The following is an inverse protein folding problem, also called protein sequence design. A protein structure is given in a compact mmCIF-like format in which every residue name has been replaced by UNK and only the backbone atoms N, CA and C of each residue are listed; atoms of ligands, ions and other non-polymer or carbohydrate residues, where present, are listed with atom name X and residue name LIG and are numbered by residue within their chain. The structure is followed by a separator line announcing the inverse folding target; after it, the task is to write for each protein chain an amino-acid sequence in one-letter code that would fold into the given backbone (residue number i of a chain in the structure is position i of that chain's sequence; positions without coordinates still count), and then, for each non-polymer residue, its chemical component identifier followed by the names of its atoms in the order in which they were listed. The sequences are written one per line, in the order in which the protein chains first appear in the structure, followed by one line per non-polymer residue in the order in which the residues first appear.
data_IF_407191557880
#
_entry.id   IF_407191557880
#
_cell.length_a   1.000
_cell.length_b   1.000
_cell.length_c   1.000
_cell.angle_alpha   90.00
_cell.angle_beta   90.00
_cell.angle_gamma   90.00
#
_symmetry.space_group_name_H-M   'P 1'
#
loop_
_entity.id
_entity.type
_entity.pdbx_description
1 polymer ?
#
# COMPACT_ATOMS: atom_id res chain seq x y z
N UNK A 1 9.06 60.16 9.70
CA UNK A 1 8.14 59.87 10.99
C UNK A 1 6.98 58.62 10.17
N UNK A 2 7.18 57.46 10.59
CA UNK A 2 6.04 56.37 9.80
C UNK A 2 4.85 55.97 10.84
N UNK A 3 3.98 55.74 9.70
CA UNK A 3 2.79 55.11 10.66
C UNK A 3 2.81 53.35 10.06
N UNK A 4 2.70 53.33 11.11
CA UNK A 4 2.13 51.40 10.99
C UNK A 4 0.93 50.60 10.66
N UNK A 5 0.47 50.50 10.06
CA UNK A 5 -0.86 50.06 10.17
C UNK A 5 -1.21 49.09 10.39
N UNK A 6 -2.50 48.79 11.08
CA UNK A 6 -2.92 46.79 11.26
C UNK A 6 -3.88 46.97 10.89
N UNK A 7 -4.91 46.02 10.55
CA UNK A 7 -6.18 45.63 10.09
C UNK A 7 -7.36 45.26 11.04
N UNK A 8 -7.73 46.36 11.74
CA UNK A 8 -8.83 46.81 12.33
C UNK A 8 -9.83 45.99 12.40
N UNK A 9 -9.78 44.95 11.47
CA UNK A 9 -11.19 44.03 11.24
C UNK A 9 -11.12 42.49 11.72
N UNK A 10 -9.32 42.65 11.66
CA UNK A 10 -9.32 41.12 12.15
C UNK A 10 -9.00 41.28 13.60
N UNK A 11 -9.77 40.39 14.22
CA UNK A 11 -9.40 40.33 15.79
C UNK A 11 -7.89 40.19 16.58
N UNK A 12 -7.28 39.93 15.99
CA UNK A 12 -5.90 39.80 16.31
C UNK A 12 -5.35 41.58 15.57
N UNK A 13 -5.81 42.36 15.05
CA UNK A 13 -4.42 43.22 14.50
C UNK A 13 -4.03 43.02 13.48
N UNK A 14 -3.84 42.27 12.77
CA UNK A 14 -1.97 42.02 12.27
C UNK A 14 -1.56 43.39 11.41
N UNK A 15 -0.48 43.42 11.67
CA UNK A 15 0.65 44.31 10.38
C UNK A 15 -0.05 44.10 9.44
N UNK A 16 -0.39 45.59 8.93
CA UNK A 16 -0.26 45.52 7.08
C UNK A 16 0.78 45.91 6.27
N UNK A 17 1.12 47.57 6.45
CA UNK A 17 1.87 48.26 5.36
C UNK A 17 2.38 49.69 6.53
N UNK A 18 3.45 49.99 6.04
CA UNK A 18 3.54 51.42 6.54
C UNK A 18 3.74 52.52 5.61
N UNK A 19 3.61 53.43 6.24
CA UNK A 19 3.75 54.66 5.05
C UNK A 19 4.49 56.13 6.05
N UNK A 20 5.06 57.46 5.01
CA UNK A 20 5.09 57.99 5.85
C UNK A 20 4.32 59.14 6.50
N UNK A 21 4.42 59.97 7.52
CA UNK A 21 3.43 60.30 8.35
C UNK A 21 4.02 61.90 8.90
N UNK A 22 2.96 62.72 8.78
CA UNK A 22 3.22 64.03 9.41
C UNK A 22 3.92 64.01 10.85
N UNK A 23 5.21 64.67 11.04
CA UNK A 23 5.43 64.71 12.51
C UNK A 23 4.51 65.51 13.53
N UNK A 24 3.75 66.08 13.09
CA UNK A 24 2.98 67.22 14.52
C UNK A 24 1.57 66.42 14.30
N UNK A 25 1.37 65.17 13.32
CA UNK A 25 0.23 64.63 13.66
C UNK A 25 0.15 63.53 14.73
N UNK A 26 -1.16 63.15 15.23
CA UNK A 26 -1.18 61.65 15.71
C UNK A 26 -1.51 60.92 14.87
N UNK A 27 -1.18 59.06 15.24
CA UNK A 27 -1.23 58.49 14.62
C UNK A 27 -2.89 58.64 14.29
N UNK A 28 -3.20 57.62 13.18
CA UNK A 28 -4.30 57.50 12.32
C UNK A 28 -4.86 56.14 14.27
N UNK A 29 -6.17 56.31 14.47
CA UNK A 29 -6.80 54.73 15.10
C UNK A 29 -6.04 52.97 14.93
N UNK A 30 -5.68 53.02 13.83
CA UNK A 30 -5.53 51.51 13.34
C UNK A 30 -3.98 51.76 12.96
N UNK A 31 -3.53 52.98 13.49
CA UNK A 31 -2.07 52.49 13.11
C UNK A 31 -1.00 52.62 14.15
N UNK A 32 0.15 52.12 15.00
CA UNK A 32 0.86 52.64 15.76
C UNK A 32 2.22 53.65 15.15
N UNK A 33 2.76 54.15 15.63
CA UNK A 33 4.05 55.37 15.58
C UNK A 33 5.61 54.35 15.82
N UNK A 34 5.27 52.65 16.12
CA UNK A 34 6.65 51.80 16.77
C UNK A 34 6.92 51.37 15.91
N UNK A 35 7.99 50.72 15.20
CA UNK A 35 8.03 49.99 13.82
C UNK A 35 7.60 48.43 14.30
N UNK A 36 7.54 47.60 13.59
CA UNK A 36 7.25 46.11 13.95
C UNK A 36 8.69 45.76 13.96
N UNK A 37 9.28 44.84 14.55
CA UNK A 37 10.64 43.59 14.93
C UNK A 37 10.44 42.65 13.63
N UNK A 38 11.02 42.66 12.84
CA UNK A 38 11.26 41.04 12.07
C UNK A 38 11.55 39.97 13.39
N UNK A 39 10.80 39.02 13.02
CA UNK A 39 10.87 37.82 14.26
C UNK A 39 10.23 36.28 13.22
N UNK A 40 11.79 35.71 12.96
CA UNK A 40 11.02 34.42 12.04
C UNK A 40 10.14 33.66 12.66
N UNK A 41 8.98 33.25 11.62
CA UNK A 41 7.67 32.39 12.50
C UNK A 41 6.58 32.99 13.31
N UNK A 42 6.85 34.49 13.53
CA UNK A 42 5.79 35.52 14.01
C UNK A 42 5.34 36.34 12.97
N UNK A 43 4.26 37.16 13.57
CA UNK A 43 4.04 38.00 12.91
C UNK A 43 3.21 38.85 13.86
N UNK A 44 3.93 40.44 13.84
CA UNK A 44 3.27 41.44 14.68
C UNK A 44 1.76 41.96 14.36
N UNK A 45 1.34 41.97 15.64
CA UNK A 45 -0.05 41.71 15.91
C UNK A 45 -0.22 42.84 16.81
N UNK A 46 -1.04 43.99 16.77
CA UNK A 46 -1.52 44.92 17.63
C UNK A 46 -2.29 44.74 18.69
N UNK A 47 -1.85 44.96 19.94
CA UNK A 47 -2.92 44.79 21.16
C UNK A 47 -2.30 46.20 22.40
N UNK A 48 -3.54 46.74 22.76
CA UNK A 48 -3.03 47.63 24.06
C UNK A 48 -1.92 48.94 23.58
N UNK A 49 -2.16 49.32 22.12
CA UNK A 49 -1.12 50.59 21.66
C UNK A 49 0.69 49.78 21.00
N UNK A 50 0.51 48.43 21.30
CA UNK A 50 1.96 47.84 21.32
C UNK A 50 1.58 46.34 20.33
N UNK A 51 2.63 46.04 19.55
CA UNK A 51 3.32 44.90 18.69
C UNK A 51 3.12 44.04 19.57
N UNK A 52 2.37 42.80 19.49
CA UNK A 52 2.39 41.40 19.78
C UNK A 52 3.03 41.01 19.20
N UNK A 53 3.59 39.52 19.14
CA UNK A 53 4.35 38.75 18.07
C UNK A 53 3.77 37.13 18.27
N UNK A 54 2.57 36.83 16.91
CA UNK A 54 1.99 35.78 16.97
C UNK A 54 2.40 34.69 16.28
N UNK A 55 2.80 33.30 16.27
CA UNK A 55 2.81 32.61 15.88
C UNK A 55 2.13 32.79 14.35
N UNK A 56 3.27 32.67 12.75
CA UNK A 56 2.96 32.72 11.41
C UNK A 56 2.96 31.43 10.84
N UNK A 57 1.90 30.71 11.10
CA UNK A 57 1.79 29.69 9.99
C UNK A 57 1.10 29.62 8.61
N UNK A 58 0.52 30.96 8.16
CA UNK A 58 0.53 30.95 7.07
C UNK A 58 0.99 30.22 5.97
N UNK A 59 0.24 29.57 4.44
CA UNK A 59 0.42 29.05 3.67
C UNK A 59 1.11 27.86 4.31
N UNK A 60 1.18 26.86 5.63
CA UNK A 60 1.36 25.77 5.85
C UNK A 60 0.45 25.06 5.62
N UNK A 61 0.29 23.60 6.06
CA UNK A 61 -0.51 22.25 5.77
C UNK A 61 -0.63 22.13 6.96
N UNK A 62 -2.00 22.01 7.67
CA UNK A 62 -2.28 21.00 8.93
C UNK A 62 -3.38 20.26 8.78
N UNK A 63 -3.50 19.43 9.99
CA UNK A 63 -4.62 18.37 9.86
C UNK A 63 -5.49 18.47 10.88
N UNK A 64 -7.02 18.48 10.21
CA UNK A 64 -8.05 18.64 11.32
C UNK A 64 -7.50 17.29 12.10
N UNK A 65 -8.36 16.99 13.44
CA UNK A 65 -7.75 16.25 14.36
C UNK A 65 -9.54 15.08 14.00
N UNK A 66 -10.28 15.65 13.92
CA UNK A 66 -11.31 14.54 13.27
C UNK A 66 -11.14 14.09 12.39
N UNK A 67 -10.58 14.21 11.41
CA UNK A 67 -10.59 13.23 9.78
C UNK A 67 -9.70 13.27 9.35
N UNK A 68 -8.45 13.70 9.85
CA UNK A 68 -6.82 13.93 9.08
C UNK A 68 -7.18 14.72 7.69
N UNK A 69 -8.05 15.51 7.39
CA UNK A 69 -8.19 16.32 6.11
C UNK A 69 -7.10 17.46 6.72
N UNK A 70 -6.19 17.77 5.11
CA UNK A 70 -5.74 18.83 4.85
C UNK A 70 -6.05 19.69 4.85
N UNK A 71 -5.52 21.33 5.96
CA UNK A 71 -6.13 22.52 6.03
C UNK A 71 -4.95 23.83 5.51
N UNK A 72 -5.14 24.40 4.31
CA UNK A 72 -3.86 25.89 4.63
C UNK A 72 -4.05 26.49 5.72
N UNK A 73 -2.88 26.74 6.17
CA UNK A 73 -3.85 27.53 6.99
C UNK A 73 -3.46 29.14 6.44
N UNK A 74 -4.73 29.82 6.79
CA UNK A 74 -4.88 31.52 6.32
C UNK A 74 -4.73 32.74 7.00
N UNK A 75 -5.09 32.15 8.26
CA UNK A 75 -4.53 33.16 9.27
C UNK A 75 -3.47 33.11 10.32
N UNK A 76 -3.08 34.70 10.48
CA UNK A 76 -2.07 34.90 12.16
C UNK A 76 -2.33 34.22 12.99
N UNK A 77 -1.68 33.37 13.75
CA UNK A 77 -1.90 33.71 15.01
C UNK A 77 -1.92 31.97 15.78
N UNK A 78 -2.39 31.51 16.65
CA UNK A 78 -1.88 29.91 17.37
C UNK A 78 -2.94 29.17 16.09
N UNK A 79 -1.79 27.90 16.12
CA UNK A 79 -2.73 26.56 15.90
C UNK A 79 -4.25 26.57 16.11
N UNK A 80 -5.13 26.83 15.63
CA UNK A 80 -6.62 26.14 16.13
C UNK A 80 -6.96 24.68 16.67
N UNK A 81 -7.24 24.45 18.17
CA UNK A 81 -7.14 23.51 18.95
C UNK A 81 -7.48 21.99 17.98
N UNK A 82 -8.41 22.18 17.22
CA UNK A 82 -8.95 21.18 15.97
C UNK A 82 -8.06 20.81 14.87
N UNK A 83 -6.60 21.47 14.26
CA UNK A 83 -5.61 21.45 13.65
C UNK A 83 -4.24 20.91 14.22
N UNK A 84 -3.52 20.11 13.80
CA UNK A 84 -2.19 19.36 14.34
C UNK A 84 -1.26 19.44 13.00
N UNK A 85 -0.02 19.99 13.11
CA UNK A 85 0.47 19.90 11.88
C UNK A 85 1.15 18.48 11.54
N UNK A 86 0.80 17.42 12.77
CA UNK A 86 1.33 16.13 12.55
C UNK A 86 0.17 15.48 11.41
N UNK A 87 0.51 14.87 10.26
CA UNK A 87 -0.22 14.38 9.70
C UNK A 87 -0.28 12.28 10.36
N UNK A 88 -1.77 12.02 9.82
CA UNK A 88 -1.69 10.65 10.33
C UNK A 88 -1.06 9.86 9.02
N UNK A 89 -0.56 8.76 9.76
CA UNK A 89 -0.46 7.45 8.78
C UNK A 89 -1.40 7.23 8.07
N UNK A 90 -2.55 6.47 8.57
CA UNK A 90 -3.75 6.00 8.06
C UNK A 90 -5.11 5.88 8.54
N UNK A 91 -6.14 5.58 7.59
CA UNK A 91 -7.43 6.27 8.12
C UNK A 91 -8.04 5.47 9.48
N UNK A 92 -7.13 4.49 9.82
CA UNK A 92 -7.72 4.03 11.02
C UNK A 92 -7.23 4.33 12.53
N UNK A 93 -6.31 5.46 11.95
CA UNK A 93 -5.80 6.16 13.78
C UNK A 93 -6.77 7.47 13.79
N UNK A 94 -6.88 7.32 15.19
CA UNK A 94 -8.00 8.46 15.63
C UNK A 94 -7.13 9.40 16.78
N UNK A 95 -7.22 10.66 17.06
CA UNK A 95 -6.65 11.62 17.75
C UNK A 95 -6.55 11.34 19.09
N UNK A 96 -5.77 11.10 19.98
CA UNK A 96 -6.01 11.12 20.83
C UNK A 96 -5.71 12.50 21.78
N UNK A 97 -6.35 13.43 22.26
CA UNK A 97 -6.42 14.38 22.49
C UNK A 97 -5.44 14.79 23.74
N UNK A 98 -5.47 13.89 25.03
CA UNK A 98 -4.52 13.92 26.26
C UNK A 98 -3.40 13.59 25.23
N UNK A 99 -2.98 12.79 24.49
CA UNK A 99 -1.38 12.48 24.05
C UNK A 99 -1.11 13.78 22.89
N UNK A 100 -1.61 14.40 22.72
CA UNK A 100 -1.97 14.86 21.50
C UNK A 100 -1.07 14.29 19.92
N UNK A 101 -1.50 13.28 19.77
CA UNK A 101 -1.29 12.50 18.63
C UNK A 101 -2.13 11.41 18.32
N UNK A 102 -1.95 11.12 16.83
CA UNK A 102 -2.62 9.86 16.50
C UNK A 102 -2.33 8.73 16.78
N UNK A 103 -3.13 7.95 17.12
CA UNK A 103 -3.29 6.45 18.23
C UNK A 103 -4.08 5.93 17.01
N UNK A 104 -3.70 4.77 17.26
CA UNK A 104 -3.87 3.42 16.45
C UNK A 104 -4.77 2.55 17.45
N UNK A 105 -5.39 2.82 18.14
CA UNK A 105 -6.73 1.76 19.00
C UNK A 105 -6.34 0.38 18.51
N UNK A 106 -6.50 -0.30 20.07
CA UNK A 106 -6.05 -1.81 20.11
C UNK A 106 -7.06 -2.54 19.13
N UNK A 107 -8.74 -1.91 19.37
CA UNK A 107 -9.63 -2.43 18.70
C UNK A 107 -9.30 -2.15 16.67
N UNK A 108 -8.88 -0.98 16.59
CA UNK A 108 -8.77 -0.69 15.20
C UNK A 108 -7.46 -2.14 14.53
N UNK A 109 -6.65 -1.60 15.78
CA UNK A 109 -5.47 -2.41 15.42
C UNK A 109 -5.76 -3.89 14.90
N UNK A 110 -6.74 -4.62 15.70
CA UNK A 110 -6.86 -6.32 15.94
C UNK A 110 -8.19 -6.48 14.64
N UNK A 111 -8.89 -5.04 14.09
CA UNK A 111 -9.21 -5.18 13.39
C UNK A 111 -8.77 -5.47 11.90
N UNK A 112 -8.08 -4.75 11.94
CA UNK A 112 -7.26 -4.44 10.81
C UNK A 112 -6.12 -5.84 10.10
N UNK A 113 -5.83 -6.55 11.55
CA UNK A 113 -4.49 -7.75 11.88
C UNK A 113 -5.73 -8.72 10.93
N UNK A 114 -7.09 -8.93 11.52
CA UNK A 114 -7.80 -9.57 11.05
C UNK A 114 -8.52 -9.65 9.65
N UNK A 115 -8.79 -8.60 9.24
CA UNK A 115 -8.69 -8.58 7.45
C UNK A 115 -7.71 -8.67 7.07
N UNK A 116 -6.24 -8.17 7.38
CA UNK A 116 -4.88 -8.72 6.53
C UNK A 116 -4.57 -10.29 6.23
N UNK A 117 -5.32 -11.24 7.21
CA UNK A 117 -4.94 -11.76 7.44
C UNK A 117 -5.82 -12.95 6.14
N UNK A 118 -7.00 -12.23 6.75
CA UNK A 118 -8.23 -12.88 5.55
C UNK A 118 -7.94 -12.63 3.96
N UNK A 119 -7.74 -11.15 3.63
CA UNK A 119 -7.10 -10.95 2.85
C UNK A 119 -5.65 -11.84 1.65
N UNK A 120 -4.73 -11.85 2.72
CA UNK A 120 -3.57 -12.24 2.46
C UNK A 120 -3.82 -14.27 1.88
N UNK A 121 -5.00 -14.29 3.01
CA UNK A 121 -5.08 -16.11 2.91
C UNK A 121 -6.03 -16.19 1.86
N UNK A 122 -6.94 -15.49 1.09
CA UNK A 122 -7.86 -15.76 0.07
C UNK A 122 -7.12 -15.01 -1.24
N UNK A 123 -6.00 -14.30 -1.21
CA UNK A 123 -5.11 -14.13 -2.08
C UNK A 123 -4.20 -15.88 -2.61
N UNK A 124 -3.65 -16.05 -1.35
CA UNK A 124 -2.70 -17.10 -1.63
C UNK A 124 -3.72 -18.47 -2.10
N UNK A 125 -5.01 -18.50 -1.60
CA UNK A 125 -5.70 -19.64 -2.41
C UNK A 125 -6.20 -19.70 -3.28
N UNK A 126 -6.84 -18.15 -3.81
CA UNK A 126 -7.22 -17.62 -5.23
C UNK A 126 -6.23 -18.37 -6.53
N UNK A 127 -5.08 -18.02 -6.17
CA UNK A 127 -4.03 -17.82 -7.14
C UNK A 127 -3.42 -19.30 -7.36
N UNK A 128 -3.65 -19.93 -6.24
CA UNK A 128 -2.78 -21.43 -6.37
C UNK A 128 -4.14 -22.07 -7.38
N UNK A 129 -5.71 -21.94 -6.62
CA UNK A 129 -6.69 -22.50 -7.70
C UNK A 129 -6.92 -22.43 -8.84
N UNK A 130 -6.60 -20.64 -9.38
CA UNK A 130 -6.49 -20.41 -10.86
C UNK A 130 -5.64 -21.10 -11.38
N UNK A 131 -4.19 -21.02 -11.29
CA UNK A 131 -3.36 -21.80 -11.62
C UNK A 131 -4.13 -23.53 -11.69
N UNK A 132 -4.08 -23.92 -11.23
CA UNK A 132 -5.04 -25.64 -10.80
C UNK A 132 -6.04 -25.72 -12.07
N UNK A 133 -6.68 -24.71 -12.11
CA UNK A 133 -8.28 -24.83 -13.74
C UNK A 133 -7.33 -24.66 -14.97
N UNK A 134 -6.38 -24.38 -15.18
CA UNK A 134 -5.38 -24.09 -15.97
C UNK A 134 -5.01 -25.49 -16.46
N UNK A 135 -4.93 -26.13 -15.70
CA UNK A 135 -4.33 -27.70 -15.50
C UNK A 135 -4.89 -29.07 -15.59
N UNK A 136 -6.20 -28.75 -14.92
CA UNK A 136 -7.25 -29.67 -14.43
C UNK A 136 -8.01 -29.74 -15.35
N UNK A 137 -8.39 -29.01 -16.33
CA UNK A 137 -9.48 -28.91 -17.68
C UNK A 137 -9.02 -30.08 -18.36
N UNK A 138 -7.98 -30.62 -18.39
CA UNK A 138 -7.43 -31.66 -19.62
C UNK A 138 -6.26 -32.88 -18.69
N UNK A 139 -6.93 -33.09 -16.77
CA UNK A 139 -6.12 -34.07 -16.40
C UNK A 139 -6.56 -35.40 -17.13
N UNK A 140 -8.29 -35.67 -17.50
CA UNK A 140 -7.78 -37.51 -17.46
C UNK A 140 -7.23 -37.78 -18.75
N UNK A 141 -6.76 -36.57 -19.81
CA UNK A 141 -5.87 -37.05 -20.95
C UNK A 141 -4.52 -37.20 -20.35
N UNK A 142 -3.88 -36.21 -19.30
CA UNK A 142 -2.78 -35.93 -19.01
C UNK A 142 -2.21 -37.28 -18.15
N UNK A 143 -3.38 -37.76 -17.31
CA UNK A 143 -3.30 -39.59 -16.71
C UNK A 143 -3.23 -40.42 -17.84
N UNK A 144 -3.86 -40.56 -18.31
CA UNK A 144 -3.91 -41.34 -19.55
C UNK A 144 -2.60 -41.78 -20.54
N UNK A 145 -2.19 -40.63 -20.77
CA UNK A 145 -1.18 -40.15 -21.88
C UNK A 145 0.29 -40.32 -20.94
N UNK A 146 0.57 -39.73 -19.56
CA UNK A 146 1.40 -40.67 -18.77
C UNK A 146 1.34 -42.08 -19.02
N UNK A 147 0.36 -42.59 -17.91
CA UNK A 147 0.03 -43.92 -17.81
C UNK A 147 0.81 -44.82 -18.86
N UNK A 148 0.33 -44.78 -20.49
CA UNK A 148 0.32 -45.10 -21.52
C UNK A 148 2.19 -45.14 -21.77
N UNK A 149 2.53 -43.95 -21.65
CA UNK A 149 4.09 -43.41 -21.62
C UNK A 149 5.12 -44.56 -20.58
N UNK A 150 4.39 -44.52 -19.58
CA UNK A 150 4.83 -44.90 -18.51
C UNK A 150 5.30 -46.90 -18.71
N UNK A 151 4.00 -46.55 -19.07
CA UNK A 151 3.78 -48.55 -19.31
C UNK A 151 4.60 -49.25 -20.43
N UNK A 152 5.28 -48.17 -21.71
CA UNK A 152 5.73 -48.44 -22.64
C UNK A 152 7.62 -48.14 -22.51
N UNK A 153 7.36 -47.15 -21.92
CA UNK A 153 8.52 -47.22 -21.08
C UNK A 153 9.62 -48.70 -20.57
N UNK A 154 8.55 -49.02 -19.63
CA UNK A 154 8.41 -50.58 -18.69
C UNK A 154 9.19 -51.38 -19.87
N UNK A 155 8.24 -51.57 -20.99
CA UNK A 155 8.79 -52.56 -21.75
C UNK A 155 10.17 -52.30 -22.66
N UNK A 156 10.64 -51.01 -22.42
CA UNK A 156 11.87 -51.13 -23.25
C UNK A 156 11.36 -50.24 -24.40
N UNK A 157 10.41 -49.33 -24.61
CA UNK A 157 9.95 -49.04 -25.81
C UNK A 157 9.69 -50.02 -27.30
N UNK A 158 9.20 -51.08 -26.74
CA UNK A 158 9.11 -52.31 -27.82
C UNK A 158 8.00 -52.51 -28.37
N UNK A 159 7.41 -53.13 -29.20
CA UNK A 159 6.47 -53.77 -29.49
C UNK A 159 5.30 -52.27 -30.44
N UNK A 160 4.06 -52.91 -30.15
CA UNK A 160 3.09 -52.03 -30.61
C UNK A 160 2.97 -50.35 -29.81
N UNK A 161 3.05 -49.32 -30.51
CA UNK A 161 3.01 -47.91 -29.92
C UNK A 161 1.81 -47.75 -29.56
N UNK A 162 1.50 -47.35 -27.99
CA UNK A 162 0.76 -46.81 -27.13
C UNK A 162 -0.22 -45.68 -28.36
N UNK A 163 -1.93 -45.07 -28.00
CA UNK A 163 -2.52 -44.07 -28.92
C UNK A 163 -2.10 -43.14 -28.29
N UNK A 164 -1.73 -42.68 -27.42
CA UNK A 164 -1.58 -41.41 -27.02
C UNK A 164 -0.11 -40.99 -27.11
N UNK A 165 1.24 -41.72 -26.94
CA UNK A 165 2.65 -41.87 -27.23
C UNK A 165 2.15 -41.52 -29.52
N UNK A 166 1.58 -42.50 -29.72
CA UNK A 166 1.62 -42.29 -31.56
C UNK A 166 1.12 -40.83 -31.62
N UNK A 167 0.09 -40.37 -31.11
CA UNK A 167 -0.87 -39.42 -31.20
C UNK A 167 0.40 -38.03 -31.13
N UNK A 168 1.52 -38.12 -30.06
CA UNK A 168 2.27 -36.88 -29.21
C UNK A 168 3.32 -37.08 -30.20
N UNK A 169 3.61 -38.52 -31.05
CA UNK A 169 5.21 -38.22 -31.65
C UNK A 169 4.74 -38.14 -33.31
N UNK A 170 3.74 -38.34 -33.83
CA UNK A 170 3.60 -38.05 -35.18
C UNK A 170 3.72 -36.53 -35.19
N UNK A 171 2.62 -35.94 -34.62
CA UNK A 171 2.70 -34.36 -34.90
C UNK A 171 4.35 -33.57 -34.68
N UNK A 172 4.79 -34.54 -33.52
CA UNK A 172 5.94 -33.50 -33.05
C UNK A 172 7.30 -34.24 -33.51
N UNK A 173 6.93 -35.22 -34.86
CA UNK A 173 8.33 -35.38 -35.36
C UNK A 173 9.04 -35.98 -34.83
N UNK A 174 9.18 -36.84 -33.77
CA UNK A 174 9.53 -38.21 -32.85
C UNK A 174 9.74 -39.67 -33.30
N UNK A 175 9.93 -40.06 -32.67
CA UNK A 175 10.23 -41.59 -32.48
C UNK A 175 8.84 -41.95 -31.07
N UNK A 176 8.72 -42.88 -30.88
CA UNK A 176 7.97 -43.61 -30.23
C UNK A 176 8.52 -43.15 -28.68
N UNK A 177 9.73 -44.39 -28.57
CA UNK A 177 10.53 -43.95 -27.62
C UNK A 177 11.24 -42.58 -26.82
N UNK A 178 11.46 -41.46 -27.69
CA UNK A 178 11.65 -39.98 -27.34
C UNK A 178 10.28 -39.63 -27.25
N UNK A 179 9.23 -39.38 -28.09
CA UNK A 179 7.86 -39.27 -27.41
C UNK A 179 7.46 -39.64 -26.02
N UNK A 180 7.71 -40.39 -25.34
CA UNK A 180 8.20 -41.22 -24.49
C UNK A 180 8.76 -40.63 -23.56
N UNK A 181 9.43 -40.56 -23.57
CA UNK A 181 10.53 -39.96 -22.70
C UNK A 181 9.96 -38.28 -22.55
N UNK A 182 9.59 -37.59 -23.13
CA UNK A 182 9.21 -36.27 -23.62
C UNK A 182 7.98 -36.50 -22.21
N UNK A 183 6.79 -37.04 -22.94
CA UNK A 183 5.72 -37.45 -22.34
C UNK A 183 5.79 -37.31 -20.54
N UNK A 184 6.98 -38.10 -20.30
CA UNK A 184 6.77 -38.30 -18.82
C UNK A 184 7.68 -37.63 -18.32
N UNK A 185 8.76 -36.76 -19.07
CA UNK A 185 9.19 -35.64 -18.09
C UNK A 185 8.65 -34.46 -17.75
N UNK A 186 7.22 -34.24 -18.77
CA UNK A 186 6.14 -33.03 -18.83
C UNK A 186 5.79 -33.67 -18.03
N UNK A 187 5.01 -35.02 -17.62
CA UNK A 187 3.65 -34.92 -16.62
C UNK A 187 4.76 -34.91 -15.12
N UNK A 188 6.43 -35.38 -14.86
CA UNK A 188 6.83 -35.22 -13.88
C UNK A 188 6.68 -33.49 -13.46
N UNK A 189 7.67 -32.86 -14.16
CA UNK A 189 7.36 -31.33 -14.55
C UNK A 189 6.29 -30.41 -13.61
N UNK A 190 4.79 -31.47 -14.46
CA UNK A 190 3.66 -31.06 -13.88
C UNK A 190 3.19 -31.45 -12.66
N UNK A 191 3.53 -32.37 -12.00
CA UNK A 191 3.57 -32.68 -11.01
C UNK A 191 4.28 -32.01 -9.54
N UNK A 192 5.50 -31.91 -10.14
CA UNK A 192 6.65 -31.03 -9.42
C UNK A 192 6.10 -29.94 -9.68
N UNK A 193 5.70 -29.26 -10.37
CA UNK A 193 5.22 -27.68 -10.30
C UNK A 193 3.81 -27.83 -9.30
N UNK A 194 2.46 -28.64 -9.33
CA UNK A 194 1.54 -28.93 -8.79
C UNK A 194 1.49 -28.78 -7.17
N UNK A 195 2.94 -29.84 -6.98
CA UNK A 195 2.91 -29.80 -5.59
C UNK A 195 3.93 -29.01 -4.70
N UNK A 196 4.53 -28.05 -5.38
CA UNK A 196 5.29 -26.64 -4.99
C UNK A 196 4.28 -26.15 -4.73
N UNK A 197 3.28 -25.58 -5.21
CA UNK A 197 2.46 -24.91 -5.72
C UNK A 197 1.56 -25.38 -4.07
N UNK A 198 1.27 -26.60 -4.02
CA UNK A 198 0.26 -27.07 -2.55
C UNK A 198 1.04 -26.68 -1.72
N UNK A 199 2.04 -26.97 -1.19
CA UNK A 199 3.26 -26.43 -0.42
C UNK A 199 3.21 -24.76 -0.08
N UNK A 200 3.47 -24.27 -1.11
CA UNK A 200 3.50 -22.81 -0.83
C UNK A 200 2.21 -22.14 -0.71
N UNK A 201 1.17 -22.83 -0.77
CA UNK A 201 -0.26 -22.29 -0.48
C UNK A 201 -0.59 -22.65 1.03
N UNK A 202 -0.22 -23.70 1.66
CA UNK A 202 -0.07 -24.23 2.82
C UNK A 202 0.65 -22.87 4.05
N UNK A 203 1.76 -22.36 3.15
CA UNK A 203 2.02 -21.06 4.06
C UNK A 203 1.51 -19.88 4.34
N UNK A 204 0.27 -20.20 4.08
CA UNK A 204 -0.69 -18.87 4.11
C UNK A 204 -1.38 -19.07 5.94
N UNK A 205 -0.95 -20.06 6.61
CA UNK A 205 -1.00 -20.77 8.20
C UNK A 205 0.30 -19.61 8.96
N UNK A 206 1.58 -19.29 8.11
CA UNK A 206 2.34 -18.44 8.57
C UNK A 206 1.72 -16.54 8.54
N UNK A 207 0.52 -16.60 8.03
CA UNK A 207 0.08 -14.86 8.66
C UNK A 207 -0.72 -15.18 9.77
N UNK A 208 -1.18 -16.33 10.27
CA UNK A 208 -2.20 -16.52 11.59
C UNK A 208 -0.93 -16.54 12.52
N UNK A 209 0.29 -16.31 12.47
CA UNK A 209 1.39 -16.16 13.85
C UNK A 209 1.50 -14.44 13.69
N UNK A 210 1.47 -13.98 12.81
CA UNK A 210 1.88 -12.42 12.89
C UNK A 210 1.05 -11.50 13.68
N UNK A 211 1.86 -10.42 13.95
CA UNK A 211 1.22 -9.65 15.29
C UNK A 211 0.32 -8.16 15.00
N UNK A 212 0.75 -7.77 13.71
CA UNK A 212 0.47 -6.56 12.80
C UNK A 212 -0.04 -6.88 11.60
N UNK A 213 -0.96 -5.77 11.04
CA UNK A 213 -1.03 -5.81 9.59
C UNK A 213 -0.24 -6.03 8.00
N UNK A 214 0.88 -5.12 8.94
CA UNK A 214 1.57 -4.82 7.75
C UNK A 214 2.68 -6.12 7.60
N UNK A 215 2.86 -6.76 9.26
CA UNK A 215 3.52 -8.08 8.98
C UNK A 215 3.21 -9.12 7.70
N UNK A 216 1.43 -9.09 8.07
CA UNK A 216 0.94 -10.08 7.28
C UNK A 216 0.99 -10.15 6.08
N UNK A 217 0.61 -8.24 5.26
CA UNK A 217 0.92 -7.95 4.17
C UNK A 217 2.38 -8.40 3.70
N UNK A 218 2.70 -8.07 4.27
CA UNK A 218 4.49 -8.43 3.62
C UNK A 218 4.68 -9.84 3.61
N UNK A 219 4.21 -10.47 4.20
CA UNK A 219 4.53 -12.13 4.41
C UNK A 219 4.01 -13.02 3.38
N UNK A 220 2.41 -12.28 2.94
CA UNK A 220 1.56 -12.92 1.78
C UNK A 220 2.21 -12.24 0.54
N UNK A 221 2.71 -10.58 0.61
CA UNK A 221 3.19 -10.47 -0.57
C UNK A 221 4.63 -11.63 -1.13
N UNK A 222 5.56 -11.81 -0.13
CA UNK A 222 6.25 -12.82 -0.18
C UNK A 222 5.72 -14.42 -0.29
N UNK A 223 4.99 -14.97 -0.54
CA UNK A 223 4.40 -16.21 -0.67
C UNK A 223 3.68 -16.04 -2.16
N UNK A 224 3.35 -15.31 -2.18
CA UNK A 224 2.64 -14.48 -3.48
C UNK A 224 3.52 -14.56 -4.87
N UNK A 225 5.26 -13.24 -4.30
CA UNK A 225 6.10 -13.58 -5.71
C UNK A 225 6.48 -14.96 -5.70
N UNK A 226 6.84 -15.85 -4.53
CA UNK A 226 6.95 -17.25 -5.15
C UNK A 226 6.31 -17.94 -5.73
N UNK A 227 4.87 -17.99 -5.53
CA UNK A 227 3.54 -18.61 -6.50
C UNK A 227 3.67 -18.45 -7.28
N UNK A 228 4.13 -17.19 -7.92
CA UNK A 228 3.57 -15.99 -8.70
C UNK A 228 4.50 -16.86 -10.45
N UNK A 229 5.69 -17.32 -10.40
CA UNK A 229 6.51 -17.74 -11.35
C UNK A 229 6.52 -19.19 -11.55
N UNK A 230 5.88 -20.05 -10.99
CA UNK A 230 5.12 -21.19 -10.53
C UNK A 230 4.09 -21.09 -11.84
N UNK A 231 3.06 -20.07 -11.45
CA UNK A 231 1.89 -20.40 -11.68
C UNK A 231 1.55 -19.94 -13.38
N UNK A 232 2.42 -19.10 -13.73
CA UNK A 232 2.82 -18.64 -15.05
C UNK A 232 3.24 -19.79 -15.87
N UNK A 233 3.91 -20.35 -15.39
CA UNK A 233 4.18 -21.58 -15.96
C UNK A 233 3.83 -22.45 -16.48
N UNK A 234 2.64 -22.44 -15.37
CA UNK A 234 1.65 -23.81 -15.74
C UNK A 234 0.08 -23.08 -16.66
N UNK A 235 0.07 -21.84 -16.31
CA UNK A 235 -0.82 -21.16 -17.90
C UNK A 235 0.06 -20.97 -19.25
N UNK A 236 1.33 -21.65 -19.30
CA UNK A 236 1.57 -21.93 -20.55
C UNK A 236 1.39 -23.21 -20.54
N UNK A 237 1.60 -23.98 -20.20
CA UNK A 237 1.19 -25.98 -20.46
C UNK A 237 -0.58 -25.87 -21.25
N UNK A 238 0.57 -26.96 -22.53
CA UNK A 238 -0.96 -26.61 -23.54
C UNK A 238 -1.22 -25.54 -24.06
N UNK A 239 -0.48 -24.36 -24.80
CA UNK A 239 -0.73 -23.56 -25.51
C UNK A 239 0.62 -23.66 -26.31
#
# INVERSE_FOLDING_TARGET
MQNFYFDPTDPLHPYLYSTTANPDSLPPDNALRIEPEERTGFWPCEAEGKWQYLPDHRGKTAYQTSDGAAVVIEKVGELPGGLTFTQRENEHQTWDVQAKAWVLTKAAASQLLAEAIDKGTDAINNLVDEAYRHVTRFQPEYLLREQQARDYKAGGCKGDTPVQVAAFAKPAGKTACEATDIIIAQADNLRAAMGKLGALRMRKFELKVLKTAAEVDKRAAEILAEIKPISDKLCEVGK
#
